data_IF_056164469950
#
_entry.id   IF_056164469950
#
_cell.length_a   1.000
_cell.length_b   1.000
_cell.length_c   1.000
_cell.angle_alpha   90.00
_cell.angle_beta   90.00
_cell.angle_gamma   90.00
#
_symmetry.space_group_name_H-M   'P 1'
#
loop_
_entity.id
_entity.type
_entity.pdbx_description
1 polymer ?
#
# COMPACT_ATOMS: atom_id res chain seq x y z
N UNK A 1 -17.47 17.42 -21.31
CA UNK A 1 -17.86 16.40 -20.19
C UNK A 1 -16.38 16.68 -19.70
N UNK A 2 -16.49 17.31 -18.02
CA UNK A 2 -15.23 16.84 -17.26
C UNK A 2 -14.36 15.54 -17.28
N UNK A 3 -13.38 15.53 -17.62
CA UNK A 3 -12.80 13.75 -17.53
C UNK A 3 -12.52 13.43 -15.97
N UNK A 4 -13.15 12.36 -16.13
CA UNK A 4 -13.54 11.91 -14.57
C UNK A 4 -11.90 11.72 -14.36
N UNK A 5 -11.29 12.33 -13.46
CA UNK A 5 -9.88 11.93 -12.83
C UNK A 5 -10.19 10.96 -11.56
N UNK A 6 -9.33 9.64 -11.14
CA UNK A 6 -9.35 9.45 -10.26
C UNK A 6 -8.60 9.54 -8.98
N UNK A 7 -9.30 9.50 -8.25
CA UNK A 7 -8.64 10.84 -6.89
C UNK A 7 -7.24 10.43 -6.78
N UNK A 8 -6.48 9.21 -6.64
CA UNK A 8 -4.99 8.99 -6.88
C UNK A 8 -4.36 9.59 -7.71
N UNK A 9 -5.04 10.14 -8.84
CA UNK A 9 -4.40 10.50 -9.57
C UNK A 9 -4.25 12.55 -9.06
N UNK A 10 -6.12 12.50 -8.91
CA UNK A 10 -6.24 14.33 -8.93
C UNK A 10 -5.47 14.46 -6.98
N UNK A 11 -5.36 14.18 -6.05
CA UNK A 11 -4.91 14.35 -5.21
C UNK A 11 -3.22 13.38 -5.25
N UNK A 12 -2.60 13.57 -6.37
CA UNK A 12 -1.59 13.13 -6.18
C UNK A 12 -0.56 13.97 -5.52
N UNK A 13 0.53 13.85 -4.76
CA UNK A 13 1.29 15.29 -3.96
C UNK A 13 2.43 15.69 -5.60
N UNK A 14 2.34 16.88 -4.89
CA UNK A 14 3.00 17.68 -5.97
C UNK A 14 3.58 18.53 -5.11
N UNK A 15 3.90 18.64 -3.67
CA UNK A 15 4.81 19.68 -3.00
C UNK A 15 5.38 18.39 -1.78
N UNK A 16 6.15 18.86 -1.27
CA UNK A 16 6.87 18.00 -0.14
C UNK A 16 5.91 18.07 1.08
N UNK A 17 4.64 19.11 1.03
CA UNK A 17 4.02 19.16 2.12
C UNK A 17 2.74 18.36 2.28
N UNK A 18 2.18 17.73 1.03
CA UNK A 18 1.22 16.88 0.85
C UNK A 18 1.31 15.97 1.05
N UNK A 19 2.89 15.25 1.03
CA UNK A 19 2.99 13.52 1.56
C UNK A 19 3.11 13.55 3.22
N UNK A 20 1.96 12.23 3.03
CA UNK A 20 1.34 12.24 3.96
C UNK A 20 2.29 11.26 4.69
N UNK A 21 2.55 11.23 5.88
CA UNK A 21 2.96 10.24 6.67
C UNK A 21 4.82 9.74 6.65
N UNK A 22 5.31 10.77 5.40
CA UNK A 22 6.66 10.94 5.11
C UNK A 22 7.34 12.05 6.05
N UNK A 23 7.14 12.46 7.09
CA UNK A 23 7.67 13.79 7.52
C UNK A 23 9.46 13.98 7.68
N UNK A 24 9.87 12.81 8.17
CA UNK A 24 11.49 12.51 8.42
C UNK A 24 11.90 12.90 6.74
N UNK A 25 11.66 11.84 5.86
CA UNK A 25 12.46 12.17 4.59
C UNK A 25 12.09 13.11 3.72
N UNK A 26 10.58 13.69 4.10
CA UNK A 26 10.45 15.15 3.38
C UNK A 26 11.64 16.01 3.94
N UNK A 27 11.40 16.34 4.62
CA UNK A 27 12.38 17.28 5.75
C UNK A 27 14.05 16.88 5.46
N UNK A 28 14.07 15.86 5.11
CA UNK A 28 15.65 15.79 5.01
C UNK A 28 16.03 15.59 3.55
N UNK A 29 15.11 15.41 2.72
CA UNK A 29 15.21 15.57 1.16
C UNK A 29 15.17 17.30 1.39
N UNK A 30 14.28 17.88 1.57
CA UNK A 30 14.29 19.28 1.77
C UNK A 30 15.61 19.62 2.01
N UNK A 31 16.25 19.61 3.13
CA UNK A 31 17.38 20.09 3.32
C UNK A 31 18.65 19.77 3.01
N UNK A 32 18.38 18.37 2.44
CA UNK A 32 19.82 18.01 1.26
C UNK A 32 19.58 18.86 -0.02
N UNK A 33 18.46 19.21 -0.80
CA UNK A 33 18.38 19.90 -1.68
C UNK A 33 18.48 21.56 -1.50
N UNK A 34 18.14 22.29 -0.41
CA UNK A 34 18.56 23.70 0.17
C UNK A 34 20.18 23.66 0.42
N UNK A 35 20.87 22.13 0.91
CA UNK A 35 22.26 22.76 1.24
C UNK A 35 23.00 22.54 0.15
N UNK A 36 22.33 22.38 -0.91
CA UNK A 36 23.20 21.68 -2.80
C UNK A 36 24.15 20.09 -2.04
N UNK A 37 23.09 18.82 -0.97
CA UNK A 37 24.19 18.51 -0.50
C UNK A 37 22.90 16.86 -1.24
N UNK A 38 22.58 17.03 -1.93
CA UNK A 38 21.99 15.63 -2.65
C UNK A 38 22.90 15.26 -3.56
N UNK A 39 22.43 13.44 -2.90
CA UNK A 39 23.60 12.67 -3.73
C UNK A 39 22.89 12.61 -4.56
N UNK A 40 24.05 11.93 -5.68
CA UNK A 40 23.94 11.99 -7.02
C UNK A 40 22.96 10.61 -7.93
N UNK A 41 22.79 9.42 -6.76
CA UNK A 41 22.21 8.17 -6.96
C UNK A 41 21.67 8.30 -5.29
N UNK A 42 20.14 7.99 -5.51
CA UNK A 42 19.12 8.37 -4.30
C UNK A 42 18.20 6.61 -4.52
N UNK A 43 18.11 5.78 -3.53
CA UNK A 43 17.53 4.52 -3.04
C UNK A 43 15.88 4.97 -2.27
N UNK A 44 14.34 4.91 -3.01
CA UNK A 44 13.35 4.95 -2.19
C UNK A 44 12.99 3.55 -1.84
N UNK A 45 12.67 3.00 -1.02
CA UNK A 45 13.02 1.76 -0.42
C UNK A 45 11.38 1.70 0.38
N UNK A 46 10.24 1.15 0.34
CA UNK A 46 9.27 0.56 1.07
C UNK A 46 8.01 0.31 0.56
N UNK A 47 6.67 0.21 1.18
CA UNK A 47 5.70 -0.62 0.51
C UNK A 47 5.06 0.07 -0.41
N UNK A 48 4.38 -0.80 -1.72
CA UNK A 48 3.36 -0.40 -2.36
C UNK A 48 2.71 1.44 -1.87
N UNK A 49 2.59 1.81 -2.79
CA UNK A 49 1.43 3.13 -2.02
C UNK A 49 1.82 4.03 -1.37
N UNK A 50 2.85 4.57 -0.73
CA UNK A 50 3.37 4.97 0.38
C UNK A 50 3.92 6.39 -0.23
N UNK A 51 3.88 6.74 -1.54
CA UNK A 51 4.52 8.39 -2.04
C UNK A 51 5.85 8.06 -3.18
N UNK A 52 6.87 7.02 -2.90
CA UNK A 52 7.90 7.13 -2.85
C UNK A 52 7.92 7.64 -4.57
N UNK A 53 7.28 7.24 -6.09
CA UNK A 53 7.40 7.93 -7.27
C UNK A 53 6.56 9.19 -7.37
N UNK A 54 6.05 9.99 -5.67
CA UNK A 54 5.46 11.38 -5.94
C UNK A 54 6.53 11.79 -5.78
N UNK A 55 7.19 11.52 -4.62
CA UNK A 55 8.61 11.88 -3.97
C UNK A 55 9.50 12.17 -4.54
N UNK A 56 9.66 10.96 -5.40
CA UNK A 56 10.89 11.01 -6.78
C UNK A 56 10.60 12.15 -7.74
N UNK A 57 9.45 12.42 -7.98
CA UNK A 57 9.01 13.71 -9.09
C UNK A 57 9.20 15.39 -8.21
N UNK A 58 8.61 14.99 -7.02
CA UNK A 58 8.66 16.09 -6.59
C UNK A 58 10.44 16.82 -6.19
N UNK A 59 10.91 15.58 -5.74
CA UNK A 59 12.38 16.00 -5.93
C UNK A 59 13.18 16.80 -7.26
N UNK A 60 12.75 15.98 -7.98
CA UNK A 60 13.10 15.93 -9.41
C UNK A 60 12.87 17.60 -10.35
N UNK A 61 11.74 17.68 -9.50
CA UNK A 61 10.95 19.20 -9.92
C UNK A 61 12.11 20.33 -8.98
N UNK A 62 12.02 20.32 -7.93
CA UNK A 62 12.77 20.79 -6.75
C UNK A 62 14.25 21.35 -7.37
N UNK A 63 14.87 20.21 -7.36
CA UNK A 63 16.13 20.53 -7.72
C UNK A 63 16.26 21.72 -9.23
N UNK A 64 15.71 21.46 -10.00
CA UNK A 64 15.73 22.41 -11.01
C UNK A 64 14.99 23.67 -10.95
N UNK A 65 14.40 23.47 -9.72
CA UNK A 65 13.51 25.16 -9.42
C UNK A 65 11.99 25.46 -10.59
N UNK A 66 11.57 23.83 -11.26
CA UNK A 66 10.28 23.92 -11.54
C UNK A 66 8.73 23.81 -11.46
N UNK A 67 8.37 24.67 -12.01
CA UNK A 67 6.83 25.12 -11.16
C UNK A 67 5.96 24.04 -11.79
N UNK A 68 4.51 23.65 -11.25
CA UNK A 68 3.88 22.56 -11.18
C UNK A 68 3.35 22.45 -12.74
N UNK A 69 3.24 23.28 -13.50
CA UNK A 69 2.88 23.77 -15.05
C UNK A 69 4.07 23.63 -15.66
N UNK A 70 5.12 23.71 -15.66
CA UNK A 70 6.50 23.50 -16.69
C UNK A 70 6.46 22.30 -17.58
N UNK A 71 7.03 22.60 -18.73
CA UNK A 71 6.97 20.99 -19.36
C UNK A 71 8.68 20.93 -19.30
N UNK A 72 8.37 19.64 -18.60
CA UNK A 72 9.91 19.04 -17.57
C UNK A 72 9.89 17.78 -18.41
N UNK A 73 9.35 17.59 -19.76
CA UNK A 73 9.78 16.25 -20.47
C UNK A 73 10.90 15.65 -20.78
N UNK A 74 11.83 17.31 -21.43
CA UNK A 74 13.41 17.35 -21.66
C UNK A 74 14.40 16.88 -20.43
N UNK A 75 13.86 17.00 -18.97
CA UNK A 75 14.96 16.81 -17.81
C UNK A 75 14.19 16.24 -16.92
N UNK A 76 13.10 15.05 -17.05
CA UNK A 76 12.63 14.55 -15.91
C UNK A 76 12.10 12.79 -16.62
N UNK A 77 13.01 11.81 -16.67
CA UNK A 77 12.93 10.92 -17.55
C UNK A 77 12.16 9.47 -16.43
N UNK A 78 10.83 8.79 -16.86
CA UNK A 78 10.40 8.21 -15.68
C UNK A 78 10.38 6.45 -16.49
N UNK A 79 11.37 5.55 -16.02
CA UNK A 79 11.50 4.39 -16.74
C UNK A 79 10.71 3.34 -15.80
N UNK A 80 10.09 2.54 -15.71
CA UNK A 80 8.72 1.82 -15.27
C UNK A 80 9.83 0.17 -15.44
N UNK A 81 10.90 0.12 -14.44
CA UNK A 81 11.62 -1.52 -14.43
C UNK A 81 10.59 -2.59 -15.13
N UNK A 82 9.59 -2.70 -14.58
CA UNK A 82 8.51 -3.71 -14.33
C UNK A 82 7.89 -4.29 -15.77
N UNK A 83 7.86 -2.80 -16.84
CA UNK A 83 7.36 -2.76 -17.92
C UNK A 83 9.06 -2.97 -18.78
N UNK A 84 10.10 -2.30 -18.28
CA UNK A 84 11.76 -2.25 -19.51
C UNK A 84 12.67 -2.81 -18.76
N UNK A 85 12.48 -3.76 -18.49
CA UNK A 85 13.41 -4.65 -17.56
C UNK A 85 14.78 -5.41 -18.15
N UNK A 86 14.70 -5.33 -19.97
CA UNK A 86 15.71 -5.41 -20.58
C UNK A 86 17.53 -4.69 -20.43
N UNK A 87 17.81 -5.10 -21.01
CA UNK A 87 19.23 -4.44 -20.77
C UNK A 87 19.40 -3.41 -22.47
N UNK A 88 19.03 -3.70 -22.84
CA UNK A 88 18.49 -2.41 -24.15
C UNK A 88 18.06 -1.10 -23.05
N UNK A 89 16.66 -1.00 -22.84
CA UNK A 89 16.71 0.28 -22.43
C UNK A 89 17.17 0.47 -21.55
N UNK A 90 18.02 0.40 -20.53
CA UNK A 90 19.02 0.67 -19.46
C UNK A 90 20.18 1.35 -20.40
N UNK A 91 20.56 0.49 -21.54
CA UNK A 91 21.59 1.10 -22.55
C UNK A 91 21.30 2.23 -23.30
N UNK A 92 19.94 2.28 -23.40
CA UNK A 92 19.55 3.47 -24.53
C UNK A 92 19.04 4.84 -22.83
N UNK A 93 19.06 4.70 -21.67
CA UNK A 93 19.30 5.43 -20.87
C UNK A 93 20.23 5.98 -20.16
N UNK A 94 21.44 5.00 -20.65
CA UNK A 94 22.88 5.87 -19.83
C UNK A 94 23.23 6.00 -21.15
N UNK A 95 23.31 5.94 -22.63
CA UNK A 95 23.22 7.01 -23.52
C UNK A 95 22.77 8.45 -23.58
N UNK A 96 21.49 8.30 -23.10
CA UNK A 96 20.68 9.62 -22.85
C UNK A 96 21.59 10.77 -21.17
N UNK A 97 21.87 9.73 -21.02
CA UNK A 97 22.99 10.70 -19.83
C UNK A 97 23.93 11.16 -20.12
N UNK A 98 24.85 11.05 -21.31
CA UNK A 98 25.67 11.77 -21.48
C UNK A 98 25.58 13.46 -22.43
N UNK A 99 24.24 13.23 -22.39
CA UNK A 99 23.87 14.84 -23.21
C UNK A 99 23.58 15.50 -21.80
N UNK A 100 23.85 17.16 -21.62
CA UNK A 100 23.80 17.69 -20.22
C UNK A 100 22.12 18.15 -20.77
N UNK A 101 21.50 18.62 -19.90
CA UNK A 101 20.41 19.60 -19.92
C UNK A 101 19.99 20.41 -20.82
N UNK A 102 19.31 20.41 -21.73
CA UNK A 102 18.83 22.09 -22.33
C UNK A 102 18.49 22.78 -21.23
N UNK A 103 17.51 22.63 -20.36
CA UNK A 103 16.87 23.44 -19.48
C UNK A 103 17.23 23.33 -18.06
N UNK A 104 16.94 24.02 -17.14
CA UNK A 104 17.42 23.58 -15.58
C UNK A 104 18.75 22.75 -15.72
N UNK A 105 18.85 22.45 -14.32
CA UNK A 105 20.23 22.11 -14.04
C UNK A 105 20.61 20.91 -13.96
N UNK A 106 19.55 20.00 -13.55
CA UNK A 106 19.87 18.41 -13.64
C UNK A 106 18.70 17.70 -14.92
N UNK A 107 19.71 16.42 -15.22
CA UNK A 107 18.81 15.74 -15.94
C UNK A 107 18.21 14.33 -14.42
N UNK A 108 17.00 14.04 -14.30
CA UNK A 108 16.96 13.86 -13.49
C UNK A 108 16.39 11.82 -13.82
N UNK A 109 16.76 10.89 -13.59
CA UNK A 109 16.11 9.62 -14.09
C UNK A 109 15.34 8.86 -12.54
N UNK A 110 14.66 8.60 -12.95
CA UNK A 110 13.63 7.87 -12.54
C UNK A 110 12.86 6.52 -12.92
N UNK A 111 13.42 5.92 -11.85
CA UNK A 111 13.46 4.16 -11.94
C UNK A 111 12.64 3.65 -11.17
N UNK A 112 11.48 3.33 -11.43
CA UNK A 112 10.25 2.61 -10.70
C UNK A 112 10.55 0.90 -10.51
N UNK A 113 10.18 0.64 -9.63
CA UNK A 113 10.44 -0.95 -9.61
C UNK A 113 11.76 -1.81 -9.70
N UNK A 114 12.41 -0.97 -9.69
CA UNK A 114 14.34 -0.81 -10.21
C UNK A 114 14.65 -2.81 -9.80
N UNK A 115 14.07 -3.54 -8.86
CA UNK A 115 13.88 -5.13 -8.38
C UNK A 115 13.89 -5.71 -9.50
N UNK A 116 13.14 -5.30 -10.63
CA UNK A 116 12.73 -5.93 -11.44
C UNK A 116 13.59 -6.19 -12.68
N UNK A 117 15.00 -5.21 -12.56
CA UNK A 117 15.53 -5.04 -13.78
C UNK A 117 16.33 -6.67 -13.88
N UNK A 118 16.54 -6.78 -14.92
CA UNK A 118 17.43 -7.78 -14.92
C UNK A 118 18.67 -8.03 -14.46
N UNK A 119 19.52 -9.16 -14.42
CA UNK A 119 21.19 -9.14 -14.28
C UNK A 119 22.09 -8.28 -14.48
N UNK A 120 21.28 -8.78 -16.49
CA UNK A 120 22.31 -7.58 -17.38
C UNK A 120 21.81 -6.40 -17.01
N UNK A 121 20.89 -5.86 -16.97
CA UNK A 121 20.40 -4.53 -17.20
C UNK A 121 21.14 -3.85 -15.79
N UNK A 122 21.16 -4.28 -14.58
CA UNK A 122 21.84 -3.79 -13.23
C UNK A 122 23.30 -3.80 -13.65
N UNK A 123 23.92 -4.75 -14.23
CA UNK A 123 25.44 -4.89 -14.46
C UNK A 123 25.70 -3.62 -15.75
N UNK A 124 25.13 -3.39 -16.46
CA UNK A 124 25.73 -2.36 -17.19
C UNK A 124 24.97 -0.91 -16.81
N UNK A 125 23.73 -1.01 -15.42
CA UNK A 125 23.84 0.48 -15.01
C UNK A 125 25.32 0.55 -13.88
N UNK A 126 25.39 -0.37 -12.94
CA UNK A 126 26.91 -0.20 -12.30
C UNK A 126 27.57 1.10 -12.63
N UNK A 127 28.03 0.70 -13.33
CA UNK A 127 29.14 1.66 -13.86
C UNK A 127 28.77 3.45 -13.98
N UNK A 128 27.94 3.67 -14.61
CA UNK A 128 27.13 4.97 -14.58
C UNK A 128 26.59 5.16 -13.16
N UNK A 129 26.26 4.67 -12.36
CA UNK A 129 25.72 4.65 -10.42
C UNK A 129 27.37 5.11 -9.89
N UNK A 130 28.73 4.27 -10.37
CA UNK A 130 29.90 4.77 -9.87
C UNK A 130 30.44 6.15 -10.12
N UNK A 131 30.02 6.23 -11.33
CA UNK A 131 30.45 7.91 -11.81
C UNK A 131 29.93 8.32 -12.56
N UNK A 132 28.50 8.69 -11.99
CA UNK A 132 27.45 9.72 -12.79
C UNK A 132 27.57 10.70 -13.00
N UNK A 133 27.24 11.16 -14.57
CA UNK A 133 27.63 12.70 -14.70
C UNK A 133 27.10 13.54 -13.86
N UNK A 134 27.91 14.53 -13.81
CA UNK A 134 27.36 16.27 -13.03
C UNK A 134 26.05 16.48 -12.88
N UNK A 135 25.48 16.88 -14.06
CA UNK A 135 24.62 16.95 -14.39
C UNK A 135 22.98 16.19 -13.86
N UNK A 136 23.65 14.55 -13.78
CA UNK A 136 22.28 12.99 -13.54
C UNK A 136 22.10 12.91 -12.08
N UNK A 137 20.85 12.97 -12.16
CA UNK A 137 20.65 12.00 -10.72
C UNK A 137 19.59 11.02 -10.86
N UNK A 138 20.33 10.20 -10.44
CA UNK A 138 19.16 8.65 -10.59
C UNK A 138 18.50 8.88 -8.95
N UNK A 139 17.03 8.33 -8.97
CA UNK A 139 16.26 7.80 -8.27
C UNK A 139 15.29 6.72 -8.67
N UNK A 140 16.26 5.77 -7.36
CA UNK A 140 15.57 4.45 -7.57
C UNK A 140 14.45 4.25 -7.06
N UNK A 141 13.26 3.81 -7.49
CA UNK A 141 12.13 3.16 -6.13
C UNK A 141 12.08 1.61 -6.29
N UNK A 142 11.53 0.76 -5.14
CA UNK A 142 11.80 -0.40 -5.12
C UNK A 142 10.75 -0.83 -4.16
N UNK A 143 9.97 -1.79 -4.35
CA UNK A 143 9.17 -2.22 -2.62
C UNK A 143 9.71 -3.63 -2.31
N UNK A 144 10.76 -4.03 -2.91
CA UNK A 144 11.42 -4.99 -2.35
C UNK A 144 13.33 -4.80 -2.33
N UNK A 145 13.68 -4.37 -0.99
CA UNK A 145 14.56 -3.81 -1.19
C UNK A 145 16.01 -5.24 -0.91
N UNK A 146 14.95 -6.45 -0.52
CA UNK A 146 16.19 -7.12 -0.35
C UNK A 146 16.81 -7.89 -1.84
N UNK A 147 15.89 -8.05 -3.10
CA UNK A 147 16.25 -7.92 -4.01
C UNK A 147 17.25 -7.19 -4.58
N UNK A 148 17.69 -5.83 -3.85
CA UNK A 148 18.73 -5.32 -4.89
C UNK A 148 19.99 -5.65 -4.25
N UNK A 149 20.82 -5.48 -5.42
CA UNK A 149 22.13 -6.41 -4.89
C UNK A 149 22.84 -5.53 -4.56
N UNK A 150 24.04 -5.87 -3.13
CA UNK A 150 24.70 -4.70 -2.28
C UNK A 150 25.71 -4.00 -3.11
N UNK A 151 26.17 -4.08 -4.40
CA UNK A 151 26.68 -3.10 -4.89
C UNK A 151 25.69 -1.84 -5.59
N UNK A 152 24.79 -1.89 -5.79
CA UNK A 152 24.08 -0.70 -6.30
C UNK A 152 23.33 0.31 -4.49
N UNK A 153 23.34 -0.74 -3.31
CA UNK A 153 22.79 -0.55 -1.91
C UNK A 153 24.16 0.12 -1.71
N UNK A 154 25.18 0.10 -1.67
CA UNK A 154 26.85 0.72 -1.16
C UNK A 154 26.93 2.27 -1.95
N UNK A 155 26.32 2.14 -3.43
CA UNK A 155 25.86 3.89 -3.79
C UNK A 155 25.25 4.67 -3.55
N UNK A 156 24.34 4.03 -3.21
CA UNK A 156 22.87 5.26 -3.10
C UNK A 156 22.51 5.41 -2.14
N UNK A 157 22.21 6.58 -1.79
CA UNK A 157 21.72 7.20 -0.35
C UNK A 157 19.89 6.33 -0.08
N UNK A 158 20.45 5.91 0.73
CA UNK A 158 18.91 4.79 1.21
C UNK A 158 17.74 5.90 1.80
N UNK A 159 16.22 5.55 1.33
CA UNK A 159 15.39 6.44 1.90
C UNK A 159 14.33 5.39 2.15
N UNK A 160 14.00 4.85 3.82
CA UNK A 160 12.93 3.81 4.15
C UNK A 160 11.35 4.79 3.84
N UNK A 161 10.82 4.35 2.99
CA UNK A 161 9.41 4.92 3.21
C UNK A 161 8.86 4.02 4.19
N UNK A 162 8.11 4.88 5.01
CA UNK A 162 7.00 3.52 6.10
C UNK A 162 5.80 3.58 5.85
N UNK A 163 4.66 2.55 6.26
CA UNK A 163 3.40 2.76 5.88
C UNK A 163 2.77 3.77 6.66
N UNK A 164 1.78 4.54 6.05
CA UNK A 164 0.96 5.41 6.95
C UNK A 164 0.25 4.58 7.97
N UNK A 165 0.09 5.94 8.85
CA UNK A 165 -0.30 5.53 9.73
C UNK A 165 -2.39 5.50 9.49
N UNK A 166 -2.90 4.53 9.88
CA UNK A 166 -4.31 4.99 9.87
C UNK A 166 -5.12 6.12 9.94
N UNK A 167 -4.63 7.32 11.45
CA UNK A 167 -4.89 8.52 11.17
C UNK A 167 -4.66 9.51 10.29
N UNK A 168 -3.17 9.10 9.93
CA UNK A 168 -3.00 10.04 8.89
C UNK A 168 -3.82 10.02 7.43
N UNK A 169 -4.18 8.43 7.03
CA UNK A 169 -5.28 8.08 5.65
C UNK A 169 -6.34 8.69 6.24
N UNK A 170 -7.20 9.21 7.54
CA UNK A 170 -8.19 8.98 7.85
C UNK A 170 -8.48 10.70 7.28
N UNK A 171 -7.56 11.87 8.24
CA UNK A 171 -7.19 12.90 8.32
C UNK A 171 -6.54 13.22 6.30
N UNK A 172 -6.47 12.90 5.79
CA UNK A 172 -6.04 12.48 4.03
C UNK A 172 -7.47 12.56 3.63
N UNK A 173 -8.43 11.75 3.57
CA UNK A 173 -9.44 11.38 2.99
C UNK A 173 -10.43 12.99 3.74
N UNK A 174 -10.36 12.68 4.91
CA UNK A 174 -11.15 13.95 5.45
C UNK A 174 -11.31 15.07 4.47
N UNK A 175 -9.86 15.31 4.48
CA UNK A 175 -9.39 16.76 3.68
C UNK A 175 -10.05 16.79 2.46
N UNK A 176 -10.05 15.73 1.46
CA UNK A 176 -10.93 15.57 0.55
C UNK A 176 -12.33 15.23 0.34
N UNK A 177 -12.86 14.84 1.43
CA UNK A 177 -14.78 15.05 1.60
C UNK A 177 -14.73 16.79 2.11
N UNK A 178 -13.76 17.47 2.61
CA UNK A 178 -14.30 18.43 2.66
C UNK A 178 -13.74 19.45 1.27
N UNK A 179 -12.94 19.13 0.49
CA UNK A 179 -12.90 19.45 -1.48
C UNK A 179 -14.21 19.59 -1.79
N UNK A 180 -14.53 18.11 -2.01
CA UNK A 180 -15.75 17.63 -3.10
C UNK A 180 -16.51 17.77 -1.79
N UNK A 181 -17.11 18.26 -1.21
CA UNK A 181 -18.70 18.13 -0.77
C UNK A 181 -19.08 17.54 -0.21
N UNK A 182 -17.84 16.10 -0.20
CA UNK A 182 -18.78 14.78 0.32
C UNK A 182 -19.90 14.40 1.56
N UNK A 183 -20.32 13.95 2.38
CA UNK A 183 -21.07 13.86 3.22
C UNK A 183 -20.41 12.51 4.09
N UNK A 184 -19.51 12.41 4.88
CA UNK A 184 -18.65 11.19 5.54
C UNK A 184 -19.25 10.51 7.09
N UNK A 185 -19.44 9.60 7.28
CA UNK A 185 -19.08 9.03 9.02
C UNK A 185 -17.73 8.70 9.42
N UNK A 186 -17.17 8.88 10.70
CA UNK A 186 -15.65 8.75 10.57
C UNK A 186 -15.51 7.56 10.77
N UNK A 187 -16.40 6.68 11.27
CA UNK A 187 -16.16 5.11 11.61
C UNK A 187 -15.75 4.55 9.98
N UNK A 188 -16.72 5.23 8.74
CA UNK A 188 -16.56 4.75 7.58
C UNK A 188 -15.55 4.75 7.03
N UNK A 189 -14.81 6.22 7.18
CA UNK A 189 -13.44 6.25 6.63
C UNK A 189 -12.13 5.88 7.44
N UNK A 190 -12.21 5.27 8.85
CA UNK A 190 -11.54 4.59 9.46
C UNK A 190 -11.59 3.03 8.74
N UNK A 191 -12.52 2.64 8.93
CA UNK A 191 -12.96 1.42 7.66
C UNK A 191 -11.93 1.40 6.86
N UNK A 192 -12.43 2.15 5.50
CA UNK A 192 -11.09 1.99 4.45
C UNK A 192 -9.54 2.33 4.83
N UNK A 193 -9.11 3.31 5.46
CA UNK A 193 -8.21 3.07 5.79
C UNK A 193 -7.83 2.04 6.79
N UNK A 194 -7.71 0.90 7.23
CA UNK A 194 -7.76 -0.13 8.28
C UNK A 194 -7.75 -1.11 6.89
N UNK A 195 -8.10 -1.23 5.98
CA UNK A 195 -7.94 -1.89 4.89
C UNK A 195 -7.37 -1.68 4.04
N UNK A 196 -6.45 -0.41 3.63
CA UNK A 196 -5.39 -0.26 3.00
C UNK A 196 -3.95 -0.68 3.54
N UNK A 197 -3.55 -1.60 4.39
CA UNK A 197 -2.41 -1.23 5.28
C UNK A 197 -1.23 -0.74 5.05
N UNK A 198 -1.52 0.71 5.17
CA UNK A 198 -1.23 1.55 4.83
C UNK A 198 -1.08 2.41 3.76
N UNK A 199 -1.39 1.94 2.82
CA UNK A 199 -0.85 2.70 1.46
C UNK A 199 -1.87 3.58 0.98
N UNK A 200 -1.42 4.76 0.55
CA UNK A 200 -2.66 5.81 0.30
C UNK A 200 -3.12 5.15 -1.01
N UNK A 201 -2.57 5.26 -1.67
CA UNK A 201 -3.07 4.97 -3.20
C UNK A 201 -4.35 3.73 -3.21
N UNK A 202 -3.99 3.23 -2.59
CA UNK A 202 -5.38 1.68 -2.00
C UNK A 202 -6.05 2.34 -1.67
N UNK A 203 -6.31 3.39 -0.36
CA UNK A 203 -7.30 3.88 0.63
C UNK A 203 -7.77 5.18 -0.27
N UNK A 204 -7.28 5.60 -1.44
CA UNK A 204 -8.21 6.59 -2.78
C UNK A 204 -8.50 5.86 -3.87
N UNK A 205 -8.12 4.74 -3.94
CA UNK A 205 -9.17 3.86 -4.91
C UNK A 205 -10.38 3.06 -3.77
N UNK A 206 -9.96 2.73 -2.85
CA UNK A 206 -11.37 2.21 -2.40
C UNK A 206 -12.12 3.57 -2.04
N UNK A 207 -11.50 4.67 -1.65
CA UNK A 207 -12.63 6.17 -1.65
C UNK A 207 -13.21 6.28 -2.93
N UNK A 208 -12.83 6.34 -3.89
CA UNK A 208 -13.40 6.75 -5.16
C UNK A 208 -14.34 5.59 -5.45
N UNK A 209 -14.31 4.29 -4.75
CA UNK A 209 -15.28 2.93 -5.89
C UNK A 209 -16.60 3.83 -4.69
N UNK A 210 -16.60 3.68 -3.04
CA UNK A 210 -17.72 3.69 -2.43
C UNK A 210 -18.15 5.37 -3.02
N UNK A 211 -17.73 6.23 -3.21
CA UNK A 211 -18.08 8.04 -3.58
C UNK A 211 -19.06 7.73 -4.82
N UNK A 212 -18.27 6.76 -5.81
CA UNK A 212 -18.82 6.57 -7.29
C UNK A 212 -20.16 5.98 -6.94
N UNK A 213 -20.59 5.95 -5.93
CA UNK A 213 -22.14 4.77 -5.60
C UNK A 213 -23.37 6.55 -5.00
N UNK A 214 -22.41 6.84 -4.03
CA UNK A 214 -23.23 7.93 -3.35
C UNK A 214 -21.94 8.91 -2.67
N UNK A 215 -22.95 10.11 -2.86
CA UNK A 215 -22.07 11.44 -1.78
C UNK A 215 -22.00 11.44 -0.61
N UNK A 216 -22.91 10.09 0.07
CA UNK A 216 -22.88 10.36 1.48
C UNK A 216 -22.24 8.76 2.05
N UNK A 217 -20.81 8.77 2.61
CA UNK A 217 -20.21 7.48 2.97
C UNK A 217 -20.56 7.16 4.35
N UNK A 218 -21.41 5.88 4.62
CA UNK A 218 -21.84 5.38 5.30
C UNK A 218 -20.98 4.17 5.75
N UNK A 219 -20.61 3.81 7.07
CA UNK A 219 -19.75 2.37 7.62
C UNK A 219 -20.50 1.28 6.81
N UNK A 220 -21.88 0.95 6.48
CA UNK A 220 -22.93 0.03 6.02
C UNK A 220 -21.96 -0.36 4.52
N UNK A 221 -22.32 1.34 3.71
CA UNK A 221 -21.69 1.40 2.12
C UNK A 221 -20.04 0.90 1.88
N UNK A 222 -19.67 1.06 2.96
CA UNK A 222 -18.03 0.87 3.22
C UNK A 222 -18.16 -1.03 3.26
N UNK A 223 -18.71 -1.83 3.79
CA UNK A 223 -18.60 -3.10 4.34
C UNK A 223 -19.12 -3.52 2.68
N UNK A 224 -19.84 -2.81 2.04
CA UNK A 224 -21.11 -3.48 1.03
C UNK A 224 -20.22 -3.75 -0.18
N UNK A 225 -19.50 -2.64 -0.34
CA UNK A 225 -18.39 -2.29 -1.57
C UNK A 225 -17.21 -2.52 -1.48
N UNK A 226 -16.58 -3.03 -0.22
CA UNK A 226 -15.25 -3.77 0.13
C UNK A 226 -15.29 -5.07 0.22
N UNK A 227 -16.45 -6.18 -0.05
CA UNK A 227 -16.71 -7.21 -0.37
C UNK A 227 -16.05 -7.94 0.79
N UNK A 228 -16.13 -7.02 1.84
CA UNK A 228 -15.62 -7.53 3.46
C UNK A 228 -16.55 -7.69 3.77
N UNK A 229 -16.39 -9.63 4.77
CA UNK A 229 -17.31 -10.02 6.07
C UNK A 229 -17.71 -9.43 7.05
N UNK A 230 -18.87 -8.93 7.38
CA UNK A 230 -18.57 -7.94 8.39
C UNK A 230 -18.57 -8.49 9.24
N UNK A 231 -18.58 -7.90 10.77
CA UNK A 231 -17.97 -8.75 12.11
C UNK A 231 -18.73 -9.54 12.66
N UNK A 232 -20.17 -9.34 12.77
CA UNK A 232 -21.24 -9.66 13.14
C UNK A 232 -21.42 -11.53 12.17
N UNK A 233 -21.23 -11.53 11.12
CA UNK A 233 -21.38 -12.92 10.40
C UNK A 233 -19.88 -13.16 11.18
N UNK A 234 -18.59 -12.69 11.16
CA UNK A 234 -17.68 -13.80 11.37
C UNK A 234 -17.92 -14.41 13.02
N UNK A 235 -18.49 -13.25 13.91
CA UNK A 235 -19.17 -13.67 15.13
C UNK A 235 -20.09 -14.87 15.34
N UNK A 236 -21.21 -14.77 14.06
CA UNK A 236 -21.78 -15.90 14.10
C UNK A 236 -21.05 -17.20 13.18
N UNK A 237 -19.96 -17.10 12.67
CA UNK A 237 -19.51 -18.24 12.31
C UNK A 237 -18.77 -19.34 13.51
N UNK A 238 -17.93 -17.85 13.78
CA UNK A 238 -17.32 -18.32 15.41
C UNK A 238 -18.20 -19.32 16.40
N UNK A 239 -19.06 -18.48 16.08
CA UNK A 239 -19.89 -19.35 17.45
C UNK A 239 -20.50 -20.53 17.04
N UNK A 240 -21.08 -20.74 15.32
CA UNK A 240 -21.47 -22.05 15.26
C UNK A 240 -20.52 -23.12 14.83
N UNK A 241 -18.85 -22.71 14.95
CA UNK A 241 -17.84 -23.78 15.34
C UNK A 241 -17.75 -24.13 16.76
N UNK A 242 -18.04 -23.31 17.44
CA UNK A 242 -18.01 -23.45 18.86
C UNK A 242 -18.80 -24.24 19.13
N UNK A 243 -20.32 -24.57 18.71
CA UNK A 243 -21.36 -24.99 19.04
C UNK A 243 -21.33 -26.26 18.27
N UNK A 244 -20.12 -26.17 17.16
CA UNK A 244 -20.15 -27.89 16.48
C UNK A 244 -21.60 -27.75 15.77
N UNK A 245 -22.44 -27.29 15.04
CA UNK A 245 -22.88 -27.20 14.56
C UNK A 245 -22.66 -27.13 12.62
N UNK A 246 -22.58 -28.31 12.19
CA UNK A 246 -22.00 -28.09 11.18
C UNK A 246 -23.19 -28.18 9.76
N UNK A 247 -24.39 -28.12 9.97
CA UNK A 247 -25.02 -27.93 8.78
C UNK A 247 -25.74 -26.20 8.55
N UNK A 248 -25.46 -25.41 9.63
CA UNK A 248 -25.81 -24.25 9.70
C UNK A 248 -24.34 -23.54 9.66
N UNK A 249 -23.13 -24.35 10.10
CA UNK A 249 -22.12 -23.40 9.81
C UNK A 249 -21.73 -23.49 7.93
N UNK A 250 -22.17 -24.47 7.25
CA UNK A 250 -22.15 -24.53 5.61
C UNK A 250 -22.90 -23.78 5.27
N UNK A 251 -24.00 -23.69 5.55
CA UNK A 251 -25.24 -22.38 5.16
C UNK A 251 -24.98 -21.28 5.30
N UNK A 252 -24.12 -21.21 6.60
CA UNK A 252 -23.83 -19.29 6.73
C UNK A 252 -22.96 -19.03 5.77
N UNK A 253 -21.85 -20.28 6.18
CA UNK A 253 -20.58 -19.72 4.99
C UNK A 253 -21.13 -19.75 3.40
N UNK A 254 -21.91 -20.48 2.93
CA UNK A 254 -22.42 -20.21 1.54
C UNK A 254 -23.07 -18.96 1.07
N UNK A 255 -23.79 -18.82 2.24
CA UNK A 255 -24.73 -17.35 1.88
C UNK A 255 -23.31 -16.20 1.65
N UNK A 256 -22.42 -15.95 2.69
CA UNK A 256 -21.13 -15.47 2.44
C UNK A 256 -20.89 -15.39 1.02
N UNK A 257 -21.08 -16.44 0.69
CA UNK A 257 -19.61 -16.78 -0.61
C UNK A 257 -20.68 -16.44 -1.82
N UNK A 258 -22.47 -16.96 -1.60
CA UNK A 258 -22.99 -16.43 -2.78
C UNK A 258 -23.77 -15.09 -2.52
N UNK A 259 -22.94 -14.17 -1.59
CA UNK A 259 -22.72 -12.63 -2.01
C UNK A 259 -21.81 -12.02 -2.58
N UNK A 260 -20.98 -12.72 -3.04
CA UNK A 260 -20.01 -12.29 -3.91
C UNK A 260 -18.78 -12.45 -3.49
N UNK A 261 -18.44 -12.64 -2.22
CA UNK A 261 -17.51 -12.79 -1.44
C UNK A 261 -16.43 -14.00 -1.72
N UNK A 262 -14.77 -13.98 -2.04
CA UNK A 262 -14.13 -14.98 -2.89
C UNK A 262 -13.85 -15.26 -1.40
N UNK A 263 -13.89 -16.83 -2.22
CA UNK A 263 -13.28 -17.72 -0.94
C UNK A 263 -12.01 -17.47 -0.02
N UNK A 264 -11.23 -16.87 -0.86
CA UNK A 264 -9.67 -16.20 -0.29
C UNK A 264 -10.11 -14.98 0.81
N UNK A 265 -11.08 -14.50 0.52
CA UNK A 265 -11.07 -13.07 1.23
C UNK A 265 -12.01 -13.68 2.84
N UNK A 266 -12.40 -14.79 2.32
CA UNK A 266 -13.53 -15.07 3.44
C UNK A 266 -12.27 -15.47 4.38
N UNK A 267 -11.54 -16.49 3.55
CA UNK A 267 -10.58 -17.00 5.28
C UNK A 267 -9.70 -16.61 5.60
N UNK A 268 -8.76 -15.06 4.73
CA UNK A 268 -8.31 -13.90 5.01
C UNK A 268 -8.79 -13.47 6.95
N UNK A 269 -10.49 -13.28 6.40
CA UNK A 269 -10.94 -12.36 7.01
C UNK A 269 -11.03 -12.78 8.36
N UNK A 270 -12.00 -14.28 8.25
CA UNK A 270 -11.77 -15.45 9.38
C UNK A 270 -10.43 -15.52 9.90
N UNK A 271 -8.94 -15.64 9.41
CA UNK A 271 -8.20 -15.81 10.40
C UNK A 271 -7.79 -14.61 10.92
N UNK A 272 -7.83 -13.15 10.59
CA UNK A 272 -7.67 -11.86 11.00
C UNK A 272 -8.62 -11.83 12.07
N UNK A 273 -9.88 -12.16 12.05
CA UNK A 273 -11.13 -12.51 13.80
C UNK A 273 -10.30 -13.11 14.67
N UNK A 274 -10.13 -14.37 14.12
CA UNK A 274 -9.43 -15.19 15.11
C UNK A 274 -7.59 -14.86 15.81
N UNK A 275 -7.53 -13.98 15.10
CA UNK A 275 -5.84 -13.28 15.67
C UNK A 275 -6.80 -12.09 16.50
N UNK A 276 -7.63 -11.52 15.96
CA UNK A 276 -7.76 -10.28 16.94
C UNK A 276 -8.58 -10.56 18.48
N UNK A 277 -9.05 -11.77 18.35
CA UNK A 277 -9.55 -12.58 19.65
C UNK A 277 -8.23 -13.16 20.41
N UNK A 278 -7.43 -13.02 19.66
CA UNK A 278 -6.05 -14.02 20.44
C UNK A 278 -5.41 -12.63 20.96
N UNK A 279 -5.78 -11.82 20.50
CA UNK A 279 -5.16 -10.24 20.96
C UNK A 279 -5.35 -9.98 22.20
N UNK A 280 -6.88 -10.17 22.17
CA UNK A 280 -8.16 -9.88 23.45
C UNK A 280 -7.75 -10.57 24.55
N UNK A 281 -7.02 -11.70 24.39
CA UNK A 281 -6.41 -12.00 26.16
C UNK A 281 -5.59 -11.45 26.71
N UNK A 282 -4.80 -10.38 26.24
CA UNK A 282 -3.72 -9.77 26.73
C UNK A 282 -4.19 -8.33 26.98
N UNK A 283 -5.10 -8.11 28.05
CA UNK A 283 -5.55 -6.43 28.30
C UNK A 283 -4.64 -5.09 27.82
N UNK A 284 -2.55 -5.57 27.72
CA UNK A 284 -2.24 -4.44 26.72
C UNK A 284 -1.89 -4.29 25.16
N UNK A 285 -2.58 -5.72 24.56
CA UNK A 285 -2.45 -5.46 23.21
C UNK A 285 -3.78 -5.07 22.60
N UNK A 286 -5.22 -4.71 23.55
CA UNK A 286 -6.46 -4.36 23.23
C UNK A 286 -6.18 -2.75 22.10
N UNK A 287 -5.06 -2.17 22.31
CA UNK A 287 -4.55 -1.00 21.65
C UNK A 287 -4.22 -1.28 20.07
N UNK A 288 -3.71 -2.18 20.07
CA UNK A 288 -3.64 -3.20 18.70
C UNK A 288 -4.83 -3.11 18.07
N UNK A 289 -6.27 -3.41 18.28
CA UNK A 289 -7.28 -3.57 18.01
C UNK A 289 -8.05 -2.22 17.25
N UNK A 290 -8.66 -1.92 15.99
CA UNK A 290 -9.42 -1.05 15.44
C UNK A 290 -11.29 -1.19 15.82
N UNK A 291 -11.31 -2.02 16.70
CA UNK A 291 -12.96 -1.84 17.30
C UNK A 291 -12.92 -0.80 18.53
N UNK A 292 -14.91 -0.64 18.32
CA UNK A 292 -15.52 -0.32 19.56
C UNK A 292 -15.03 -0.54 21.00
N UNK A 293 -15.49 -0.56 22.10
CA UNK A 293 -15.13 -0.74 23.81
C UNK A 293 -16.48 -2.15 23.09
N UNK A 294 -17.62 -1.89 22.98
CA UNK A 294 -18.63 -3.56 22.78
C UNK A 294 -18.27 -4.43 21.91
N UNK A 295 -17.27 -4.10 20.68
CA UNK A 295 -16.97 -5.20 20.19
C UNK A 295 -15.89 -5.58 20.84
N UNK A 296 -15.14 -5.59 21.22
CA UNK A 296 -13.56 -5.39 21.69
C UNK A 296 -14.29 -6.55 23.09
N UNK A 297 -15.44 -5.75 23.72
CA UNK A 297 -15.95 -6.62 25.16
C UNK A 297 -16.12 -8.15 24.74
N UNK A 298 -17.34 -8.48 23.47
CA UNK A 298 -17.15 -9.49 22.78
C UNK A 298 -15.89 -10.84 22.26
N UNK A 299 -15.04 -9.74 21.77
CA UNK A 299 -13.99 -10.69 21.59
C UNK A 299 -13.20 -11.08 22.86
N UNK A 300 -13.27 -10.17 23.96
CA UNK A 300 -12.65 -10.44 24.95
C UNK A 300 -13.42 -11.99 26.13
N UNK A 301 -14.84 -11.26 25.71
CA UNK A 301 -15.48 -13.02 26.22
C UNK A 301 -15.42 -14.23 25.50
N UNK A 302 -14.99 -14.34 23.81
CA UNK A 302 -14.72 -15.58 23.09
C UNK A 302 -13.00 -15.79 23.69
N UNK A 303 -12.05 -14.81 24.32
CA UNK A 303 -11.44 -14.85 24.15
C UNK A 303 -11.12 -15.70 25.71
N UNK A 304 -11.94 -15.59 26.50
CA UNK A 304 -11.92 -16.31 27.62
C UNK A 304 -12.11 -17.57 27.81
N UNK A 305 -13.00 -17.93 26.71
CA UNK A 305 -13.35 -19.50 26.57
C UNK A 305 -12.53 -20.62 25.91
N UNK A 306 -11.48 -19.82 25.65
CA UNK A 306 -10.15 -20.87 24.51
C UNK A 306 -8.96 -20.85 24.97
N UNK A 307 -8.16 -21.68 24.77
CA UNK A 307 -6.99 -21.84 24.80
C UNK A 307 -6.17 -21.04 23.93
N UNK A 308 -4.57 -20.38 24.26
CA UNK A 308 -4.04 -19.83 23.12
C UNK A 308 -3.28 -20.56 22.01
N UNK A 309 -3.15 -22.55 22.44
CA UNK A 309 -3.35 -23.38 21.40
C UNK A 309 -3.95 -23.76 20.53
N UNK A 310 -5.39 -23.45 20.93
CA UNK A 310 -6.71 -23.80 20.02
C UNK A 310 -6.54 -22.54 19.16
N UNK A 311 -6.16 -20.96 19.51
CA UNK A 311 -6.56 -20.08 18.65
C UNK A 311 -5.50 -19.90 17.89
N UNK A 312 -4.61 -20.57 18.16
CA UNK A 312 -2.87 -20.68 17.00
C UNK A 312 -3.41 -21.78 15.95
N UNK A 313 -3.60 -22.81 16.22
CA UNK A 313 -4.34 -24.04 15.31
C UNK A 313 -5.16 -23.55 14.67
N UNK A 314 -6.67 -22.77 14.88
CA UNK A 314 -6.90 -21.92 13.97
C UNK A 314 -6.42 -21.55 12.97
N UNK A 315 -5.59 -20.35 13.18
CA UNK A 315 -5.38 -19.69 12.62
C UNK A 315 -3.98 -20.51 11.54
N UNK A 316 -3.12 -21.22 11.67
CA UNK A 316 -2.55 -22.02 10.87
C UNK A 316 -3.40 -22.41 10.15
N UNK A 317 -4.97 -23.42 10.49
CA UNK A 317 -5.23 -24.27 9.17
C UNK A 317 -6.16 -23.18 8.55
N UNK A 318 -6.82 -22.05 8.53
CA UNK A 318 -7.19 -21.00 7.84
C UNK A 318 -6.02 -20.42 7.19
N UNK A 319 -4.67 -20.18 7.72
CA UNK A 319 -3.53 -19.75 6.39
C UNK A 319 -3.21 -20.77 5.49
N UNK A 320 -3.35 -22.02 6.10
CA UNK A 320 -2.81 -22.72 5.16
C UNK A 320 -4.01 -23.08 3.58
N UNK A 321 -5.37 -23.41 3.99
CA UNK A 321 -6.05 -22.94 3.33
C UNK A 321 -6.41 -21.78 2.32
N UNK A 322 -5.74 -20.54 2.62
CA UNK A 322 -5.54 -19.28 2.48
C UNK A 322 -4.73 -19.77 1.11
N UNK A 323 -3.47 -19.96 1.70
CA UNK A 323 -2.28 -20.57 0.63
C UNK A 323 -2.64 -21.29 -0.81
N UNK A 324 -3.10 -22.50 -0.37
CA UNK A 324 -3.86 -23.72 -0.84
C UNK A 324 -5.41 -23.07 -2.00
N UNK A 325 -5.70 -22.10 -1.68
CA UNK A 325 -6.74 -21.52 -2.08
C UNK A 325 -6.69 -21.49 -3.65
N UNK A 326 -5.62 -21.13 -4.48
CA UNK A 326 -5.60 -20.60 -5.82
C UNK A 326 -5.21 -21.89 -6.27
N UNK A 327 -4.46 -23.01 -5.46
CA UNK A 327 -4.07 -24.44 -5.99
C UNK A 327 -5.32 -25.55 -6.07
N UNK A 328 -6.18 -24.92 -5.48
CA UNK A 328 -7.17 -25.97 -5.21
C UNK A 328 -8.07 -25.92 -6.82
N UNK A 329 -8.52 -27.11 -7.38
CA UNK A 329 -8.98 -27.71 -7.80
C UNK A 329 -10.88 -27.29 -7.51
N UNK A 330 -11.47 -27.43 -6.20
CA UNK A 330 -12.35 -26.91 -5.56
C UNK A 330 -12.22 -26.73 -4.64
N UNK A 331 -12.25 -25.19 -4.83
CA UNK A 331 -12.26 -23.76 -4.05
C UNK A 331 -13.40 -23.50 -2.42
N UNK A 332 -14.58 -24.26 -3.43
CA UNK A 332 -15.66 -23.83 -2.32
C UNK A 332 -15.63 -25.09 -1.03
N UNK A 333 -15.10 -26.40 -1.65
CA UNK A 333 -15.09 -27.52 -0.89
C UNK A 333 -13.61 -27.16 0.22
N UNK A 334 -12.78 -26.87 -0.22
CA UNK A 334 -11.35 -25.78 0.45
C UNK A 334 -11.95 -25.33 1.78
N UNK A 335 -12.73 -24.15 1.07
CA UNK A 335 -13.53 -23.36 2.09
C UNK A 335 -14.29 -23.83 3.29
N UNK A 336 -15.47 -24.88 2.88
CA UNK A 336 -16.02 -25.55 3.42
C UNK A 336 -15.36 -26.81 4.63
N UNK A 337 -14.60 -26.64 4.31
CA UNK A 337 -13.12 -27.81 5.79
C UNK A 337 -12.52 -27.67 5.79
N UNK A 338 -11.80 -26.17 5.57
CA UNK A 338 -11.44 -25.91 6.58
C UNK A 338 -11.47 -24.69 7.67
#
# INVERSE_FOLDING_TARGET
>A
MSNFLVSARKYRPVNFEDVVGQETITTTLKNAISNNKLAQALLFTGPRGVGKTSCARIVAREINNFEINDDNSYNIFELDAASNNGVEGIRNLIDQTRIPPQTGKYKVYIIDEVHMLSSGAFNAFLKTLEEPPTHCIFILATTEKHKIIPTILSRCQIYNFKRITIDSIVNHLKNICKIEEIQYNDDALKQIASKCDGAMRDALQLFDKVVGINKKITSEMVVENLNSVDFDKFLEIVNLINKKDIPNLINATNSILDQGISGDLFLSGLSSFYRDILVCKNNLSQKLLNYDEAKIKVLYDLSSEKSYDFLIEYIKILNDAEINFQKSINQRLLVELS
#
